data_IF_349138795390
#
_entry.id   IF_349138795390
#
_cell.length_a   1.000
_cell.length_b   1.000
_cell.length_c   1.000
_cell.angle_alpha   90.00
_cell.angle_beta   90.00
_cell.angle_gamma   90.00
#
_symmetry.space_group_name_H-M   'P 1'
#
loop_
_entity.id
_entity.type
_entity.pdbx_description
1 polymer ?
#
# COMPACT_ATOMS: atom_id res chain seq x y z
N UNK A 1 -16.71 -24.53 7.66
CA UNK A 1 -15.75 -23.63 8.60
C UNK A 1 -16.71 -22.96 9.44
N UNK A 2 -16.10 -23.04 10.87
CA UNK A 2 -16.81 -22.45 11.64
C UNK A 2 -17.55 -21.36 11.40
N UNK A 3 -18.89 -21.05 11.52
CA UNK A 3 -19.69 -19.62 11.21
C UNK A 3 -18.94 -17.83 11.83
N UNK A 4 -18.45 -18.76 13.24
CA UNK A 4 -17.67 -17.36 13.89
C UNK A 4 -16.57 -17.35 13.88
N UNK A 5 -15.49 -17.83 12.80
CA UNK A 5 -14.25 -17.48 12.89
C UNK A 5 -13.84 -16.07 12.13
N UNK A 6 -14.89 -15.84 10.80
CA UNK A 6 -14.91 -14.72 10.59
C UNK A 6 -14.74 -13.82 10.94
N UNK A 7 -15.81 -13.28 12.43
CA UNK A 7 -15.97 -11.96 13.07
C UNK A 7 -14.74 -11.68 13.84
N UNK A 8 -13.87 -12.55 14.61
CA UNK A 8 -12.69 -12.20 15.19
C UNK A 8 -12.10 -11.47 14.44
N UNK A 9 -11.91 -12.04 13.09
CA UNK A 9 -10.61 -11.62 12.07
C UNK A 9 -11.31 -10.17 11.45
N UNK A 10 -12.81 -10.01 11.22
CA UNK A 10 -12.88 -8.86 10.89
C UNK A 10 -12.65 -8.19 11.91
N UNK A 11 -13.21 -8.29 12.90
CA UNK A 11 -12.49 -7.21 13.76
C UNK A 11 -11.35 -7.06 14.19
N UNK A 12 -10.44 -7.52 14.10
CA UNK A 12 -9.21 -7.86 14.19
C UNK A 12 -8.84 -6.64 12.95
N UNK A 13 -8.93 -7.29 11.87
CA UNK A 13 -8.48 -6.52 10.87
C UNK A 13 -8.66 -5.37 10.30
N UNK A 14 -10.00 -4.75 11.49
CA UNK A 14 -10.33 -3.35 11.31
C UNK A 14 -9.27 -2.31 12.20
N UNK A 15 -8.84 -3.09 13.13
CA UNK A 15 -8.41 -2.72 14.14
C UNK A 15 -6.58 -2.61 13.45
N UNK A 16 -5.80 -3.36 12.85
CA UNK A 16 -4.60 -3.44 12.98
C UNK A 16 -4.67 -2.88 11.29
N UNK A 17 -5.61 -2.68 10.33
CA UNK A 17 -5.10 -2.21 9.28
C UNK A 17 -4.68 -0.36 9.50
N UNK A 18 -5.24 0.28 10.14
CA UNK A 18 -5.29 1.82 10.13
C UNK A 18 -4.03 1.62 11.36
N UNK A 19 -3.41 0.98 12.19
CA UNK A 19 -2.28 0.99 12.81
C UNK A 19 -0.99 0.39 11.89
N UNK A 20 -1.09 -0.50 11.00
CA UNK A 20 0.16 -0.69 10.10
C UNK A 20 0.18 0.56 8.92
N UNK A 21 -0.86 1.01 8.64
CA UNK A 21 -0.47 2.18 8.05
C UNK A 21 -0.29 3.57 8.42
N UNK A 22 -0.44 3.29 10.00
CA UNK A 22 0.32 4.58 10.84
C UNK A 22 1.58 4.00 11.04
N UNK A 23 2.07 2.74 11.07
CA UNK A 23 2.93 2.57 11.23
C UNK A 23 4.06 3.01 9.56
N UNK A 24 3.54 2.20 8.67
CA UNK A 24 4.24 2.58 7.45
C UNK A 24 4.17 4.30 7.42
N UNK A 25 3.80 5.07 7.44
CA UNK A 25 3.61 6.57 7.55
C UNK A 25 4.92 6.91 8.66
N UNK A 26 5.08 6.06 9.60
CA UNK A 26 5.82 6.23 10.96
C UNK A 26 7.27 6.54 10.45
N UNK A 27 7.47 5.46 10.28
CA UNK A 27 8.64 3.94 10.01
C UNK A 27 9.09 5.63 8.40
N UNK A 28 8.12 5.94 7.54
CA UNK A 28 8.62 6.90 6.80
C UNK A 28 9.20 8.57 6.93
N UNK A 29 8.40 8.91 7.81
CA UNK A 29 8.56 9.81 8.46
C UNK A 29 9.52 10.18 9.49
N UNK A 30 10.03 8.61 10.27
CA UNK A 30 11.16 9.25 11.61
C UNK A 30 12.16 8.72 10.89
N UNK A 31 12.27 8.29 10.20
CA UNK A 31 13.96 7.50 9.86
C UNK A 31 14.83 7.87 8.85
N UNK A 32 15.66 8.07 9.09
CA UNK A 32 17.02 8.51 8.23
C UNK A 32 16.26 8.70 6.72
N UNK A 33 16.22 9.74 5.88
CA UNK A 33 16.32 9.61 4.60
C UNK A 33 17.45 9.11 4.14
N UNK A 34 17.51 8.20 3.32
CA UNK A 34 18.89 7.35 2.56
C UNK A 34 18.70 5.81 2.48
N UNK A 35 17.72 5.66 3.69
CA UNK A 35 18.65 4.57 4.28
C UNK A 35 17.16 3.35 3.71
N UNK A 36 16.90 3.85 2.77
CA UNK A 36 16.00 2.44 2.38
C UNK A 36 14.74 2.45 2.95
N UNK A 37 14.25 3.10 3.47
CA UNK A 37 13.19 2.91 4.18
C UNK A 37 11.55 3.25 3.07
N UNK A 38 11.62 3.76 2.36
CA UNK A 38 10.69 4.44 1.14
C UNK A 38 10.03 2.65 0.97
N UNK A 39 10.69 2.04 0.42
CA UNK A 39 10.61 0.63 -0.02
C UNK A 39 10.13 -0.17 1.00
N UNK A 40 10.38 -0.03 1.92
CA UNK A 40 10.48 -0.79 3.40
C UNK A 40 8.50 -0.47 3.97
N UNK A 41 8.21 0.92 3.73
CA UNK A 41 7.15 1.60 3.69
C UNK A 41 6.23 1.06 3.16
N UNK A 42 6.78 1.30 1.73
CA UNK A 42 5.67 0.90 0.66
C UNK A 42 5.05 -0.47 0.95
N UNK A 43 5.93 -1.12 0.93
CA UNK A 43 5.91 -2.83 1.33
C UNK A 43 4.72 -2.85 2.90
N UNK A 44 4.87 -2.14 3.74
CA UNK A 44 3.65 -1.92 4.48
C UNK A 44 2.61 -1.80 4.36
N UNK A 45 2.22 -0.60 3.47
CA UNK A 45 0.84 -0.32 3.02
C UNK A 45 0.46 -1.36 1.65
N UNK A 46 0.78 -2.14 1.20
CA UNK A 46 0.83 -3.15 0.35
C UNK A 46 0.72 -4.33 1.26
N UNK A 47 0.91 -4.73 2.16
CA UNK A 47 0.51 -5.66 2.77
C UNK A 47 -0.48 -5.36 3.40
N UNK A 48 -0.65 -4.10 4.49
CA UNK A 48 -2.32 -3.41 4.93
C UNK A 48 -3.05 -4.06 3.93
N UNK A 49 -3.07 -3.52 2.82
CA UNK A 49 -3.96 -3.32 1.35
C UNK A 49 -4.12 -4.83 1.44
N UNK A 50 -3.43 -5.45 1.10
CA UNK A 50 -3.35 -7.53 0.65
C UNK A 50 -4.54 -8.17 2.04
N UNK A 51 -4.23 -7.44 3.17
CA UNK A 51 -4.51 -8.23 4.29
C UNK A 51 -6.03 -7.76 4.00
N UNK A 52 -6.46 -6.34 4.00
CA UNK A 52 -7.39 -6.17 4.18
C UNK A 52 -8.60 -6.36 2.72
N UNK A 53 -7.76 -6.62 1.62
CA UNK A 53 -8.77 -7.76 0.82
C UNK A 53 -8.84 -9.01 0.75
N UNK A 54 -7.83 -9.39 1.79
CA UNK A 54 -8.28 -11.13 2.05
C UNK A 54 -9.32 -10.82 3.03
N UNK A 55 -9.76 -10.34 3.41
CA UNK A 55 -10.52 -10.04 5.49
C UNK A 55 -12.23 -9.97 4.57
N UNK A 56 -12.02 -8.38 3.95
CA UNK A 56 -12.99 -7.86 3.69
C UNK A 56 -13.56 -7.99 2.27
N UNK A 57 -12.95 -8.78 1.22
CA UNK A 57 -13.06 -8.85 -0.39
C UNK A 57 -12.35 -8.44 -0.98
N UNK A 58 -12.27 -8.26 -2.44
CA UNK A 58 -11.88 -7.67 -3.44
C UNK A 58 -12.45 -6.39 -3.82
N UNK A 59 -13.92 -6.30 -3.82
CA UNK A 59 -14.40 -4.89 -4.19
C UNK A 59 -14.59 -3.89 -2.96
N UNK A 60 -14.64 -4.12 -1.47
CA UNK A 60 -13.98 -3.86 -0.27
C UNK A 60 -12.52 -3.09 -0.57
N UNK A 61 -11.80 -3.32 -0.90
CA UNK A 61 -10.25 -3.12 -0.90
C UNK A 61 -10.22 -2.49 -2.09
N UNK A 62 -10.86 -2.39 -3.24
CA UNK A 62 -11.27 -1.42 -4.67
C UNK A 62 -12.02 -0.51 -4.02
N UNK A 63 -12.42 0.06 -3.30
CA UNK A 63 -13.09 1.35 -2.37
C UNK A 63 -12.57 1.33 -1.39
N UNK A 64 -10.98 1.12 -0.68
CA UNK A 64 -10.65 1.57 0.00
C UNK A 64 -9.25 2.10 -0.67
N UNK A 65 -9.13 1.59 -1.92
CA UNK A 65 -7.62 2.26 -2.74
C UNK A 65 -8.30 2.62 -3.77
N UNK A 66 -8.92 3.21 -4.90
CA UNK A 66 -9.41 3.40 -6.38
C UNK A 66 -8.03 3.51 -7.37
N UNK A 67 -8.34 2.12 -8.41
CA UNK A 67 -7.44 2.23 -9.42
C UNK A 67 -6.99 3.65 -9.84
N UNK A 68 -7.74 4.91 -10.03
CA UNK A 68 -7.34 6.03 -10.50
C UNK A 68 -6.45 6.66 -9.58
N UNK A 69 -6.14 6.26 -8.42
CA UNK A 69 -5.84 6.94 -7.21
C UNK A 69 -4.25 6.45 -7.33
N UNK A 70 -4.07 4.63 -7.36
CA UNK A 70 -3.70 3.88 -7.64
C UNK A 70 -2.14 4.69 -8.60
N UNK A 71 -2.89 4.59 -9.58
CA UNK A 71 -2.31 4.97 -11.25
C UNK A 71 -1.38 6.63 -11.21
N UNK A 72 -2.33 7.97 -10.32
CA UNK A 72 -1.62 9.09 -10.22
C UNK A 72 -0.80 8.45 -9.35
N UNK A 73 -0.62 8.25 -8.13
CA UNK A 73 0.37 7.82 -6.96
C UNK A 73 1.44 7.49 -7.80
N UNK A 74 1.29 6.20 -8.52
CA UNK A 74 2.22 5.69 -9.30
C UNK A 74 3.28 6.60 -9.97
N UNK A 75 2.12 7.23 -11.07
CA UNK A 75 3.16 8.66 -11.80
C UNK A 75 3.85 9.68 -10.76
N UNK A 76 3.31 9.68 -9.84
CA UNK A 76 3.93 11.29 -9.25
C UNK A 76 5.11 10.00 -8.64
N UNK A 77 5.12 8.98 -7.72
CA UNK A 77 6.10 8.65 -7.46
C UNK A 77 7.41 8.22 -8.54
N UNK A 78 7.11 7.87 -9.55
CA UNK A 78 7.76 7.46 -10.58
C UNK A 78 8.38 9.53 -11.37
N UNK A 79 7.70 10.37 -11.38
CA UNK A 79 7.68 11.29 -11.58
C UNK A 79 9.05 12.08 -10.37
N UNK A 80 8.64 12.19 -8.94
CA UNK A 80 9.53 12.52 -8.29
C UNK A 80 10.55 11.60 -7.69
N UNK A 81 11.00 10.43 -8.30
CA UNK A 81 11.92 9.59 -8.20
C UNK A 81 12.65 10.02 -9.67
N UNK A 82 12.32 9.87 -10.47
CA UNK A 82 13.19 11.38 -12.09
C UNK A 82 14.17 12.38 -11.04
N UNK A 83 12.91 12.95 -10.70
CA UNK A 83 13.25 15.08 -10.06
C UNK A 83 14.53 14.20 -8.99
N UNK A 84 13.90 13.67 -8.09
CA UNK A 84 15.20 13.40 -6.91
C UNK A 84 16.75 12.81 -7.66
N UNK A 85 16.48 11.47 -8.38
CA UNK A 85 17.99 11.11 -9.62
C UNK A 85 18.54 12.22 -9.78
N UNK A 86 17.96 13.22 -10.43
CA UNK A 86 18.66 14.21 -11.33
C UNK A 86 19.04 15.40 -10.52
N UNK A 87 18.53 15.67 -9.10
CA UNK A 87 18.51 17.03 -8.85
C UNK A 87 19.49 16.70 -7.05
N UNK A 88 20.44 15.76 -7.48
CA UNK A 88 21.49 15.26 -6.10
C UNK A 88 22.03 15.99 -5.18
N UNK A 89 22.23 17.09 -5.75
CA UNK A 89 22.49 18.08 -5.26
C UNK A 89 21.81 18.98 -3.80
N UNK A 90 20.95 18.71 -4.34
CA UNK A 90 19.58 19.49 -3.11
C UNK A 90 19.50 18.76 -1.72
N UNK A 91 19.36 19.17 -0.45
CA UNK A 91 19.57 18.80 0.55
C UNK A 91 18.40 17.76 0.94
N UNK A 92 16.90 18.11 0.05
CA UNK A 92 15.55 17.46 0.12
C UNK A 92 15.81 16.11 -0.79
N UNK A 93 16.64 15.89 -1.56
CA UNK A 93 16.82 14.50 -2.49
C UNK A 93 16.41 13.18 -2.34
N UNK A 94 17.33 13.34 -0.67
CA UNK A 94 17.08 11.85 -0.42
C UNK A 94 15.76 11.46 0.13
N UNK A 95 14.86 12.69 0.83
CA UNK A 95 13.85 12.30 1.27
C UNK A 95 12.78 12.44 0.18
N UNK A 96 12.65 12.94 -0.90
CA UNK A 96 11.98 13.11 -1.94
C UNK A 96 12.32 11.68 -2.72
N UNK A 97 13.09 11.28 -2.69
CA UNK A 97 13.54 9.55 -3.16
C UNK A 97 13.15 8.43 -2.31
N UNK A 98 13.11 8.62 -1.20
CA UNK A 98 12.23 8.16 -0.41
C UNK A 98 10.58 7.61 -0.27
N UNK A 99 10.09 9.11 -0.51
CA UNK A 99 8.21 9.63 -0.91
C UNK A 99 8.29 8.53 -2.23
N UNK A 100 9.41 8.72 -2.88
CA UNK A 100 9.04 8.78 -4.72
C UNK A 100 8.85 6.80 -4.29
N UNK A 101 10.08 6.34 -3.38
CA UNK A 101 9.74 4.63 -3.64
C UNK A 101 8.51 4.71 -2.99
N UNK A 102 8.47 4.83 -1.76
CA UNK A 102 7.00 4.82 -1.25
C UNK A 102 5.46 4.52 -1.63
N UNK A 103 5.84 5.62 -2.82
CA UNK A 103 4.64 5.88 -3.76
C UNK A 103 4.24 4.92 -4.58
N UNK A 104 5.47 4.77 -5.17
CA UNK A 104 5.79 3.94 -6.46
C UNK A 104 5.54 2.18 -5.43
N UNK A 105 5.69 1.72 -5.04
CA UNK A 105 5.90 0.61 -4.39
C UNK A 105 4.42 0.34 -3.71
N UNK A 106 3.90 1.21 -2.83
CA UNK A 106 2.92 1.60 -2.46
C UNK A 106 1.45 0.96 -3.87
N UNK A 107 1.54 2.21 -4.65
CA UNK A 107 0.69 1.57 -6.02
C UNK A 107 0.91 0.91 -7.08
N UNK A 108 2.29 0.44 -6.96
CA UNK A 108 2.46 -0.79 -7.84
C UNK A 108 1.98 -2.22 -7.67
N UNK A 109 2.14 -1.86 -6.22
CA UNK A 109 1.96 -3.25 -5.57
C UNK A 109 0.15 -3.48 -5.35
N UNK A 110 -0.36 -2.14 -5.19
CA UNK A 110 -2.03 -1.93 -5.50
C UNK A 110 -2.81 -2.70 -6.79
N UNK A 111 -1.87 -2.43 -7.40
CA UNK A 111 -2.12 -2.50 -9.22
C UNK A 111 -2.19 -3.98 -9.17
N UNK A 112 -1.09 -4.57 -9.32
CA UNK A 112 -0.88 -5.79 -9.11
C UNK A 112 -1.87 -6.65 -8.43
N UNK A 113 -2.40 -6.57 -7.00
CA UNK A 113 -3.38 -6.87 -5.92
C UNK A 113 -4.46 -7.11 -6.70
N UNK A 114 -4.80 -6.04 -7.48
CA UNK A 114 -5.97 -5.96 -8.03
C UNK A 114 -6.29 -6.74 -9.63
N UNK A 115 -4.96 -6.92 -10.20
CA UNK A 115 -4.73 -7.80 -11.37
C UNK A 115 -4.83 -9.27 -10.89
N UNK A 116 -4.10 -9.43 -9.81
CA UNK A 116 -4.56 -10.94 -9.32
C UNK A 116 -5.70 -11.27 -9.14
N UNK A 117 -6.38 -10.75 -7.83
CA UNK A 117 -7.71 -10.22 -7.52
C UNK A 117 -8.77 -10.56 -8.70
N UNK A 118 -8.97 -9.72 -9.63
CA UNK A 118 -9.34 -9.75 -10.89
C UNK A 118 -9.55 -11.21 -11.78
N UNK A 119 -8.68 -12.11 -11.49
CA UNK A 119 -7.84 -13.44 -12.50
C UNK A 119 -8.70 -14.56 -10.98
N UNK A 120 -8.49 -13.98 -10.00
CA UNK A 120 -8.48 -15.20 -8.63
C UNK A 120 -10.16 -15.37 -8.40
N UNK A 121 -11.13 -16.30 -8.94
CA UNK A 121 -12.74 -16.16 -8.99
C UNK A 121 -13.25 -16.82 -7.24
N UNK A 122 -12.14 -16.99 -6.75
CA UNK A 122 -12.50 -17.35 -5.36
C UNK A 122 -12.44 -15.95 -4.09
N UNK A 123 -11.67 -15.04 -4.84
CA UNK A 123 -11.95 -13.46 -3.95
C UNK A 123 -13.03 -12.70 -5.07
N UNK A 124 -13.94 -13.16 -5.84
CA UNK A 124 -14.83 -12.59 -5.98
C UNK A 124 -16.05 -12.37 -4.59
N UNK A 125 -16.71 -11.48 -4.06
CA UNK A 125 -17.70 -10.97 -3.37
C UNK A 125 -18.41 -12.36 -2.81
N UNK A 126 -18.38 -13.62 -2.53
CA UNK A 126 -18.87 -14.33 -2.20
C UNK A 126 -20.24 -13.89 -1.50
N UNK A 127 -21.15 -14.00 -1.81
CA UNK A 127 -22.28 -13.78 -1.13
C UNK A 127 -22.83 -14.49 0.47
N UNK A 128 -21.77 -14.60 1.14
CA UNK A 128 -22.19 -15.18 2.52
C UNK A 128 -22.51 -14.00 3.50
#
# INVERSE_FOLDING_TARGET
MKPGAHIVLRAAARFYFPLVLLLALSVLATYPAGSGVGLAAGLLVALALLLHALVFGATAARAAFPASLARALMCLGVVGGCVAAGARGLPWSPLLLEGAMFAVVAAGATLALKVLAGRAPTLRDEDW
#
